data_IF_759963094639
#
_entry.id   IF_759963094639
#
_cell.length_a   1.000
_cell.length_b   1.000
_cell.length_c   1.000
_cell.angle_alpha   90.00
_cell.angle_beta   90.00
_cell.angle_gamma   90.00
#
_symmetry.space_group_name_H-M   'P 1'
#
loop_
_entity.id
_entity.type
_entity.pdbx_description
1 polymer ?
#
# COMPACT_ATOMS: atom_id res chain seq x y z
N UNK A 1 -10.79 16.37 -37.63
CA UNK A 1 -11.82 15.67 -38.19
C UNK A 1 -11.76 14.93 -39.53
N UNK A 2 -11.96 14.19 -39.93
CA UNK A 2 -12.02 13.69 -41.25
C UNK A 2 -13.07 13.05 -41.77
N UNK A 3 -13.08 12.78 -43.46
CA UNK A 3 -14.36 12.10 -43.32
C UNK A 3 -14.29 11.61 -45.17
N UNK A 4 -14.91 10.55 -45.50
CA UNK A 4 -14.41 9.95 -46.96
C UNK A 4 -16.27 10.00 -47.60
N UNK A 5 -16.33 10.83 -48.43
CA UNK A 5 -17.52 11.24 -49.05
C UNK A 5 -17.51 11.30 -50.76
N UNK A 6 -18.15 11.03 -51.78
CA UNK A 6 -18.80 10.78 -52.91
C UNK A 6 -19.54 12.65 -52.95
N UNK A 7 -19.45 13.47 -53.72
CA UNK A 7 -20.18 14.59 -54.24
C UNK A 7 -20.01 15.60 -53.13
N UNK A 8 -20.39 16.59 -52.77
CA UNK A 8 -20.42 17.53 -51.87
C UNK A 8 -20.89 17.98 -50.97
N UNK A 9 -20.06 18.11 -49.84
CA UNK A 9 -20.89 17.63 -48.25
C UNK A 9 -20.06 18.92 -47.56
N UNK A 10 -21.15 19.35 -46.99
CA UNK A 10 -20.78 20.43 -45.98
C UNK A 10 -20.91 19.72 -44.41
N UNK A 11 -20.25 19.87 -43.72
CA UNK A 11 -19.93 19.25 -42.28
C UNK A 11 -20.25 20.50 -40.97
N UNK A 12 -21.16 20.34 -40.24
CA UNK A 12 -20.73 21.09 -38.75
C UNK A 12 -20.49 20.52 -37.45
N UNK A 13 -20.21 21.22 -36.88
CA UNK A 13 -20.52 20.14 -35.28
C UNK A 13 -21.13 21.15 -34.31
N UNK A 14 -21.29 20.53 -33.04
CA UNK A 14 -21.76 21.39 -31.93
C UNK A 14 -21.48 20.49 -30.66
N UNK A 15 -21.29 21.06 -29.66
CA UNK A 15 -20.99 20.23 -29.01
C UNK A 15 -22.23 20.62 -26.87
N UNK A 16 -22.45 19.93 -26.25
CA UNK A 16 -23.22 19.82 -24.85
C UNK A 16 -22.74 18.92 -24.16
N UNK A 17 -23.10 19.57 -22.99
CA UNK A 17 -23.00 18.64 -21.57
C UNK A 17 -24.52 17.43 -21.53
N UNK A 18 -25.91 17.61 -21.75
CA UNK A 18 -26.56 16.77 -21.57
C UNK A 18 -26.77 15.83 -22.77
N UNK A 19 -27.05 14.47 -22.62
CA UNK A 19 -27.35 13.55 -23.71
C UNK A 19 -28.36 13.96 -24.91
N UNK A 20 -29.28 14.69 -24.82
CA UNK A 20 -30.00 14.86 -25.70
C UNK A 20 -30.08 16.62 -25.63
N UNK A 21 -29.81 16.54 -26.91
CA UNK A 21 -29.65 18.47 -27.58
C UNK A 21 -30.91 19.57 -26.80
N UNK A 22 -30.30 20.47 -25.94
CA UNK A 22 -31.41 21.18 -25.76
C UNK A 22 -30.37 22.75 -25.58
N UNK A 23 -31.03 23.91 -24.93
CA UNK A 23 -30.71 25.57 -25.33
C UNK A 23 -29.44 25.40 -24.51
N UNK A 24 -28.64 24.90 -23.78
CA UNK A 24 -27.23 24.53 -23.36
C UNK A 24 -26.44 24.49 -24.26
N UNK A 25 -26.64 23.95 -25.09
CA UNK A 25 -26.12 23.15 -26.18
C UNK A 25 -25.36 24.45 -27.03
N UNK A 26 -24.18 24.31 -27.42
CA UNK A 26 -23.32 25.35 -28.45
C UNK A 26 -24.15 25.49 -29.53
N UNK A 27 -24.09 26.43 -30.19
CA UNK A 27 -24.03 26.64 -31.73
C UNK A 27 -23.42 25.97 -32.54
N UNK A 28 -24.59 25.11 -33.59
CA UNK A 28 -23.75 25.19 -34.63
C UNK A 28 -22.28 25.52 -35.39
N UNK A 29 -20.93 24.95 -35.17
CA UNK A 29 -20.23 25.53 -36.17
C UNK A 29 -20.46 25.96 -37.46
N UNK A 30 -19.65 27.04 -37.97
CA UNK A 30 -19.26 27.14 -39.88
C UNK A 30 -19.65 25.95 -40.46
N UNK A 31 -20.09 25.95 -40.83
CA UNK A 31 -20.78 24.67 -42.44
C UNK A 31 -19.95 24.99 -43.73
N UNK A 32 -19.27 23.73 -43.71
CA UNK A 32 -18.36 23.57 -45.03
C UNK A 32 -17.73 22.53 -45.48
N UNK A 33 -17.41 22.57 -46.89
CA UNK A 33 -16.70 21.18 -47.03
C UNK A 33 -15.49 20.66 -46.75
N UNK A 34 -14.76 21.90 -46.26
CA UNK A 34 -13.25 21.86 -45.89
C UNK A 34 -13.28 22.30 -43.94
N UNK A 35 -14.10 21.85 -43.75
CA UNK A 35 -14.46 21.83 -42.21
C UNK A 35 -13.61 21.10 -41.38
N UNK A 36 -11.82 20.51 -41.37
CA UNK A 36 -11.26 19.87 -40.58
C UNK A 36 -10.90 19.83 -39.22
N UNK A 37 -11.27 20.68 -38.70
CA UNK A 37 -10.99 21.44 -37.19
C UNK A 37 -12.38 21.75 -36.50
N UNK A 38 -12.57 20.87 -35.50
CA UNK A 38 -13.87 21.13 -34.31
C UNK A 38 -13.81 22.11 -33.96
N UNK A 39 -14.41 23.19 -34.07
CA UNK A 39 -14.27 24.84 -33.50
C UNK A 39 -15.71 24.98 -32.73
N UNK A 40 -16.53 23.91 -32.24
CA UNK A 40 -17.50 23.67 -31.41
C UNK A 40 -16.53 23.81 -29.56
N UNK A 41 -16.89 24.73 -28.76
CA UNK A 41 -16.36 23.95 -27.50
C UNK A 41 -16.45 22.90 -26.74
N UNK A 42 -14.90 21.98 -25.81
CA UNK A 42 -15.26 21.26 -25.24
C UNK A 42 -16.39 20.89 -24.49
N UNK A 43 -16.91 19.84 -24.83
CA UNK A 43 -18.12 19.06 -23.78
C UNK A 43 -18.31 17.88 -24.03
N UNK A 44 -19.31 17.03 -23.09
CA UNK A 44 -19.50 15.61 -22.76
C UNK A 44 -20.16 15.30 -23.79
N UNK A 45 -20.79 15.66 -25.01
CA UNK A 45 -21.39 15.10 -26.16
C UNK A 45 -20.97 15.92 -26.77
N UNK A 46 -20.81 15.26 -28.13
CA UNK A 46 -20.59 16.08 -29.37
C UNK A 46 -21.22 15.27 -30.77
N UNK A 47 -22.21 16.68 -31.34
CA UNK A 47 -22.93 15.61 -32.54
C UNK A 47 -22.32 16.71 -33.75
N UNK A 48 -22.22 15.90 -34.84
CA UNK A 48 -22.15 16.20 -36.49
C UNK A 48 -23.24 16.11 -36.96
N UNK A 49 -23.25 17.38 -38.20
CA UNK A 49 -24.61 17.54 -39.18
C UNK A 49 -23.67 17.61 -40.62
N UNK A 50 -24.38 16.61 -41.52
CA UNK A 50 -23.40 16.27 -42.64
C UNK A 50 -24.94 16.95 -43.64
N UNK A 51 -24.06 17.65 -44.28
CA UNK A 51 -25.45 18.51 -45.38
C UNK A 51 -24.75 18.24 -46.86
N UNK A 52 -25.96 17.03 -47.44
CA UNK A 52 -25.83 16.63 -49.03
C UNK A 52 -25.57 17.91 -50.01
N UNK A 53 -25.22 18.40 -51.12
CA UNK A 53 -25.65 19.04 -52.09
C UNK A 53 -26.62 18.54 -52.35
N UNK A 54 -27.78 19.38 -53.55
CA UNK A 54 -28.63 18.96 -54.26
C UNK A 54 -28.26 17.43 -55.17
N UNK A 55 -27.40 16.93 -54.56
CA UNK A 55 -26.53 15.83 -55.90
C UNK A 55 -27.60 14.63 -54.86
N UNK A 56 -27.74 13.79 -55.94
CA UNK A 56 -28.40 12.27 -55.27
C UNK A 56 -27.79 10.93 -55.69
N UNK A 57 -26.06 11.34 -55.76
CA UNK A 57 -25.21 10.44 -55.85
C UNK A 57 -23.99 10.80 -54.73
N UNK A 58 -24.28 11.64 -54.31
CA UNK A 58 -23.49 12.31 -52.77
C UNK A 58 -23.56 10.97 -51.73
N UNK A 59 -22.66 10.43 -51.19
CA UNK A 59 -22.45 9.29 -50.21
C UNK A 59 -20.98 9.86 -49.24
N UNK A 60 -21.65 9.47 -47.74
CA UNK A 60 -20.79 9.87 -46.77
C UNK A 60 -20.42 8.64 -46.96
N UNK A 61 -19.26 7.65 -46.44
CA UNK A 61 -18.45 6.41 -46.22
C UNK A 61 -18.05 5.93 -44.75
N UNK A 62 -17.64 7.24 -44.52
CA UNK A 62 -16.57 7.44 -42.97
C UNK A 62 -16.53 8.21 -42.94
N UNK A 63 -16.56 8.82 -41.13
CA UNK A 63 -16.48 10.07 -40.96
C UNK A 63 -15.67 9.59 -39.31
N UNK A 64 -14.33 10.11 -38.96
CA UNK A 64 -13.65 9.91 -38.04
C UNK A 64 -13.62 11.54 -36.94
N UNK A 65 -13.47 11.45 -35.93
CA UNK A 65 -13.46 12.84 -35.19
C UNK A 65 -12.00 12.38 -33.99
N UNK A 66 -10.76 12.85 -34.09
CA UNK A 66 -9.59 12.32 -33.09
C UNK A 66 -9.88 13.93 -32.24
N UNK A 67 -10.08 13.06 -30.71
CA UNK A 67 -10.69 13.54 -29.69
C UNK A 67 -9.64 12.98 -28.43
N UNK A 68 -9.57 14.37 -27.40
CA UNK A 68 -9.10 13.81 -26.34
C UNK A 68 -9.73 14.34 -24.95
N UNK A 69 -9.95 13.27 -24.14
CA UNK A 69 -10.68 13.69 -23.02
C UNK A 69 -10.00 14.55 -22.30
N UNK A 70 -10.80 15.34 -20.50
CA UNK A 70 -10.04 15.89 -19.80
C UNK A 70 -9.17 14.72 -19.25
N UNK A 71 -7.99 14.96 -18.56
CA UNK A 71 -7.39 14.05 -17.84
C UNK A 71 -7.72 14.52 -16.44
N UNK A 72 -8.47 13.67 -15.63
CA UNK A 72 -8.90 13.62 -14.17
C UNK A 72 -7.94 13.35 -13.48
N UNK A 73 -6.91 14.16 -12.55
CA UNK A 73 -6.30 13.24 -11.34
C UNK A 73 -6.77 12.15 -10.85
N UNK A 74 -5.99 11.10 -10.73
CA UNK A 74 -5.95 9.55 -9.76
C UNK A 74 -5.65 10.33 -8.65
N UNK A 75 -6.27 9.97 -7.23
CA UNK A 75 -6.14 10.16 -5.89
C UNK A 75 -5.47 8.66 -5.46
N UNK A 76 -4.55 8.88 -4.78
CA UNK A 76 -3.84 8.17 -3.67
C UNK A 76 -4.09 8.23 -2.40
N UNK A 77 -4.82 7.02 -1.99
CA UNK A 77 -4.92 6.62 -0.84
C UNK A 77 -4.84 5.51 -0.39
N UNK A 78 -4.85 5.45 1.36
CA UNK A 78 -4.49 3.86 2.35
C UNK A 78 -3.21 3.33 2.03
N UNK A 79 -2.26 4.30 2.37
CA UNK A 79 -1.10 3.79 2.04
C UNK A 79 -0.64 3.05 3.09
N UNK A 80 -0.12 1.67 3.07
CA UNK A 80 0.27 0.17 4.17
C UNK A 80 1.38 0.28 4.09
N UNK A 81 2.12 -0.24 5.20
CA UNK A 81 3.07 -1.12 4.70
C UNK A 81 3.40 -1.87 6.03
N UNK A 82 3.09 -3.98 6.06
CA UNK A 82 3.25 -4.29 6.88
C UNK A 82 3.53 -5.28 6.50
N UNK A 83 4.74 -6.24 7.55
CA UNK A 83 5.09 -7.65 8.12
C UNK A 83 4.32 -8.27 7.16
N UNK A 84 5.10 -9.21 6.11
CA UNK A 84 4.11 -10.50 5.21
C UNK A 84 4.04 -10.95 6.21
N UNK A 85 2.70 -11.63 6.21
CA UNK A 85 2.07 -13.03 7.21
C UNK A 85 3.48 -14.35 6.89
N UNK A 86 3.99 -14.50 7.29
CA UNK A 86 5.08 -15.77 6.60
C UNK A 86 3.65 -17.20 6.66
N UNK A 87 4.09 -17.65 5.75
CA UNK A 87 3.18 -19.32 5.32
C UNK A 87 3.38 -19.86 6.65
N UNK A 88 4.25 -19.90 7.07
CA UNK A 88 4.30 -20.65 8.70
C UNK A 88 3.36 -20.09 10.02
N UNK A 89 3.43 -18.85 9.49
CA UNK A 89 2.47 -18.54 10.99
C UNK A 89 0.81 -18.92 10.80
N UNK A 90 0.56 -19.53 8.99
CA UNK A 90 -1.03 -20.91 8.97
C UNK A 90 -0.47 -21.73 9.48
N UNK A 91 0.51 -22.56 9.47
CA UNK A 91 1.22 -23.96 10.17
C UNK A 91 1.53 -23.67 11.42
N UNK A 92 1.42 -23.24 12.36
CA UNK A 92 1.89 -23.49 13.58
C UNK A 92 0.98 -23.65 14.91
N UNK A 93 0.36 -25.16 13.93
CA UNK A 93 0.21 -26.05 15.02
C UNK A 93 0.89 -26.78 15.45
N UNK A 94 1.87 -26.54 16.68
CA UNK A 94 2.57 -27.35 17.61
C UNK A 94 4.30 -27.46 17.14
N UNK A 95 4.63 -26.09 17.83
CA UNK A 95 6.62 -26.57 18.63
C UNK A 95 7.15 -25.00 18.37
N UNK A 96 8.34 -24.76 19.28
CA UNK A 96 8.74 -23.84 19.39
C UNK A 96 9.54 -23.73 18.03
N UNK A 97 8.97 -22.73 16.79
CA UNK A 97 9.86 -22.29 15.98
C UNK A 97 10.70 -21.04 16.24
N UNK A 98 12.20 -21.35 16.48
CA UNK A 98 13.20 -20.15 16.41
C UNK A 98 12.74 -19.67 15.03
N UNK A 99 11.92 -18.43 14.33
CA UNK A 99 12.08 -18.21 13.11
C UNK A 99 12.96 -16.71 12.98
N UNK A 100 13.79 -16.92 12.62
CA UNK A 100 14.52 -15.50 11.94
C UNK A 100 13.10 -14.70 11.39
N UNK A 101 13.13 -13.62 11.81
CA UNK A 101 12.11 -12.21 11.13
C UNK A 101 12.45 -12.50 9.48
N UNK A 102 10.86 -11.93 9.30
CA UNK A 102 11.15 -11.77 7.21
C UNK A 102 11.19 -10.01 7.65
N UNK A 103 12.70 -9.82 6.79
CA UNK A 103 13.02 -8.53 6.47
C UNK A 103 11.65 -8.03 5.48
N UNK A 104 11.27 -8.39 5.26
CA UNK A 104 10.07 -8.17 3.65
C UNK A 104 8.93 -7.26 4.34
N UNK A 105 8.28 -6.47 4.09
CA UNK A 105 7.38 -5.74 4.06
C UNK A 105 6.42 -5.83 2.84
N UNK A 106 5.00 -5.70 2.42
CA UNK A 106 4.31 -5.80 1.80
C UNK A 106 3.52 -3.92 1.99
N UNK A 107 4.24 -3.32 1.11
CA UNK A 107 3.17 -2.07 0.84
C UNK A 107 1.88 -2.01 -0.14
N UNK A 108 1.15 -1.69 0.12
CA UNK A 108 -0.12 -1.57 -0.60
C UNK A 108 -0.97 -0.03 -0.44
N UNK A 109 -1.69 0.30 -1.14
CA UNK A 109 -2.45 1.51 -1.11
C UNK A 109 -3.51 1.19 -2.69
N UNK A 110 -4.08 1.93 -2.46
CA UNK A 110 -5.38 2.71 -3.61
C UNK A 110 -5.65 3.75 -3.97
N UNK A 111 -6.26 3.01 -5.57
CA UNK A 111 -5.69 4.70 -6.67
C UNK A 111 -7.65 4.91 -6.43
N UNK A 112 -8.19 5.72 -6.41
CA UNK A 112 -9.36 6.12 -7.15
C UNK A 112 -8.85 6.57 -8.81
N UNK A 113 -9.32 6.48 -9.94
CA UNK A 113 -8.89 6.38 -10.70
C UNK A 113 -9.71 6.78 -11.59
N UNK A 114 -10.64 7.61 -12.18
CA UNK A 114 -11.96 8.18 -12.59
C UNK A 114 -11.76 7.72 -14.72
N UNK A 115 -10.53 8.25 -14.72
CA UNK A 115 -10.40 7.75 -16.18
C UNK A 115 -9.87 6.49 -16.71
N UNK A 116 -9.49 5.77 -15.97
CA UNK A 116 -9.26 4.66 -15.97
C UNK A 116 -7.80 4.43 -16.68
N UNK A 117 -6.80 5.57 -16.48
CA UNK A 117 -5.79 5.57 -16.94
C UNK A 117 -4.67 4.60 -16.59
N UNK A 118 -3.27 3.90 -17.53
CA UNK A 118 -2.34 3.14 -16.75
C UNK A 118 -1.56 3.92 -16.01
N UNK A 119 -1.81 3.74 -14.89
CA UNK A 119 -0.91 3.76 -13.97
C UNK A 119 0.56 3.41 -13.81
N UNK A 120 1.53 4.68 -13.27
CA UNK A 120 2.73 4.79 -12.82
C UNK A 120 2.91 4.58 -11.59
N UNK A 121 3.50 4.12 -10.46
CA UNK A 121 4.16 4.41 -9.17
C UNK A 121 5.13 4.76 -9.15
N UNK A 122 6.06 5.28 -7.70
CA UNK A 122 7.38 5.62 -7.78
C UNK A 122 7.03 5.91 -6.29
N UNK A 123 7.88 5.22 -5.44
CA UNK A 123 7.99 4.80 -3.74
C UNK A 123 9.53 4.77 -3.42
N UNK A 124 8.90 5.98 -2.29
CA UNK A 124 10.19 6.59 -1.31
C UNK A 124 9.89 6.24 -0.14
N UNK A 125 10.76 6.02 0.99
CA UNK A 125 10.89 6.04 2.13
C UNK A 125 11.78 7.13 3.31
N UNK A 126 11.43 7.55 4.14
CA UNK A 126 12.28 8.05 5.05
C UNK A 126 12.03 7.72 6.57
N UNK A 127 13.33 8.16 7.69
CA UNK A 127 13.60 7.63 8.41
C UNK A 127 12.64 8.94 9.21
N UNK A 128 11.52 8.44 10.26
CA UNK A 128 10.98 9.60 11.32
C UNK A 128 11.84 10.64 11.78
N UNK A 129 11.56 11.73 11.94
CA UNK A 129 12.70 12.66 12.15
C UNK A 129 13.63 12.68 11.63
N UNK A 130 13.16 12.46 10.34
CA UNK A 130 14.45 12.96 9.08
C UNK A 130 13.43 13.72 8.03
N UNK A 131 14.14 14.57 7.32
CA UNK A 131 13.17 15.31 5.57
C UNK A 131 13.84 14.63 4.76
N UNK A 132 14.69 13.42 4.85
CA UNK A 132 15.72 13.33 3.59
C UNK A 132 14.74 12.04 3.11
N UNK A 133 14.25 12.30 1.69
CA UNK A 133 13.54 10.94 1.22
C UNK A 133 14.61 10.07 0.12
N UNK A 134 14.44 8.98 0.35
CA UNK A 134 15.26 7.75 0.08
C UNK A 134 14.12 6.70 -1.46
N UNK A 135 14.74 6.92 -2.57
CA UNK A 135 14.15 6.09 -3.31
C UNK A 135 14.04 4.30 -2.94
N UNK A 136 12.87 3.99 -3.09
CA UNK A 136 12.52 2.93 -2.78
C UNK A 136 12.40 1.74 -4.29
N UNK A 137 11.36 2.00 -4.93
CA UNK A 137 11.82 1.71 -5.91
C UNK A 137 13.10 2.05 -7.25
N UNK A 138 13.53 1.52 -7.98
CA UNK A 138 14.67 1.58 -8.96
C UNK A 138 14.20 2.66 -9.44
N UNK A 139 15.45 3.31 -10.35
CA UNK A 139 15.00 4.24 -11.05
C UNK A 139 14.44 3.94 -12.93
N UNK A 140 14.92 2.82 -12.91
CA UNK A 140 14.42 1.73 -14.13
C UNK A 140 12.95 0.96 -14.16
N UNK A 141 12.58 0.79 -12.92
CA UNK A 141 11.66 0.01 -12.83
C UNK A 141 10.01 0.84 -12.56
N UNK A 142 9.56 0.19 -13.28
CA UNK A 142 7.81 0.66 -13.69
C UNK A 142 7.18 -0.35 -12.81
N UNK A 143 6.69 0.19 -11.46
CA UNK A 143 5.51 -0.26 -10.98
C UNK A 143 4.10 -0.11 -11.47
N UNK A 144 3.59 -0.85 -11.39
CA UNK A 144 2.14 -0.52 -11.80
C UNK A 144 1.32 -1.24 -11.17
N UNK A 145 1.52 -1.91 -10.64
CA UNK A 145 0.43 -3.11 -9.36
C UNK A 145 0.61 -2.13 -8.11
N UNK A 146 -0.85 -1.91 -7.61
CA UNK A 146 -0.99 -1.53 -6.06
C UNK A 146 -0.53 -1.74 -4.77
N UNK A 147 0.70 -2.77 -5.25
CA UNK A 147 1.37 -3.28 -4.40
C UNK A 147 2.68 -3.41 -4.81
N UNK A 148 3.76 -3.43 -3.70
CA UNK A 148 5.75 -3.11 -3.30
C UNK A 148 5.53 -4.26 -2.23
N UNK A 149 6.57 -4.81 -3.19
CA UNK A 149 7.55 -5.56 -1.66
C UNK A 149 9.03 -5.17 -1.22
N UNK A 150 9.30 -4.62 0.01
CA UNK A 150 9.80 -3.99 0.02
C UNK A 150 11.25 -4.64 0.71
N UNK A 151 12.29 -5.25 0.44
CA UNK A 151 13.49 -5.67 1.49
C UNK A 151 14.32 -4.69 2.41
N UNK A 152 13.99 -5.24 3.76
CA UNK A 152 14.57 -4.00 4.67
C UNK A 152 15.60 -4.54 5.77
N UNK A 153 16.35 -6.26 4.80
CA UNK A 153 17.44 -6.41 5.44
C UNK A 153 18.94 -5.17 5.82
N UNK A 154 19.10 -4.58 4.71
CA UNK A 154 20.10 -4.02 4.61
C UNK A 154 19.44 -1.70 4.92
N UNK A 155 18.90 -1.98 5.70
CA UNK A 155 17.69 -0.92 6.27
C UNK A 155 18.15 -1.22 7.91
N UNK A 156 18.57 -0.01 8.93
CA UNK A 156 19.02 0.27 10.00
C UNK A 156 17.39 0.19 10.68
N UNK A 157 17.56 -0.49 11.68
CA UNK A 157 15.82 -0.71 12.67
C UNK A 157 15.41 0.49 12.91
N UNK A 158 14.16 0.88 12.59
CA UNK A 158 13.76 2.03 13.54
C UNK A 158 12.27 2.18 12.65
N UNK A 159 12.04 3.57 13.30
CA UNK A 159 10.29 3.92 12.07
C UNK A 159 10.57 4.88 11.20
N UNK A 160 9.80 4.70 10.34
CA UNK A 160 9.83 4.67 8.92
C UNK A 160 8.80 5.25 8.37
N UNK A 161 8.55 6.32 7.80
CA UNK A 161 7.27 6.28 6.36
C UNK A 161 7.70 5.40 4.91
N UNK A 162 6.77 5.65 4.96
CA UNK A 162 6.33 5.41 2.25
C UNK A 162 5.77 6.42 2.44
N UNK A 163 6.10 7.00 1.03
CA UNK A 163 5.08 8.09 0.42
C UNK A 163 4.93 7.21 -1.08
N UNK A 164 4.00 7.36 -1.62
CA UNK A 164 3.36 6.52 -2.85
C UNK A 164 3.35 8.03 -3.63
N UNK A 165 3.75 7.74 -4.87
CA UNK A 165 3.47 9.06 -5.67
C UNK A 165 2.97 8.38 -7.32
N UNK A 166 1.60 8.54 -7.50
CA UNK A 166 1.25 8.11 -8.77
C UNK A 166 0.93 8.77 -9.34
N UNK A 167 1.33 8.14 -10.76
CA UNK A 167 1.28 9.36 -12.07
C UNK A 167 0.68 8.51 -13.68
N UNK A 168 -0.17 9.29 -14.17
CA UNK A 168 -0.94 8.77 -15.50
C UNK A 168 0.15 9.05 -17.08
N UNK A 169 1.52 9.21 -16.45
CA UNK A 169 2.42 9.52 -17.45
C UNK A 169 2.67 8.45 -18.70
N UNK A 170 2.02 7.22 -18.30
CA UNK A 170 1.94 6.31 -19.54
C UNK A 170 0.61 5.96 -20.38
N UNK A 171 -0.63 7.11 -19.68
CA UNK A 171 -1.42 7.24 -21.01
C UNK A 171 -2.11 8.53 -21.53
N UNK A 172 -0.92 9.72 -21.03
CA UNK A 172 -1.23 10.71 -21.22
C UNK A 172 0.13 11.46 -21.80
N UNK A 173 0.37 12.77 -22.95
CA UNK A 173 1.21 13.12 -22.97
C UNK A 173 1.86 14.45 -21.92
N UNK A 174 2.89 14.39 -22.50
CA UNK A 174 3.95 15.18 -20.77
C UNK A 174 3.58 17.13 -20.36
N UNK A 175 2.69 17.21 -21.06
CA UNK A 175 2.10 18.41 -20.96
C UNK A 175 0.36 18.22 -20.13
N UNK A 176 0.13 16.89 -20.00
CA UNK A 176 -1.21 16.47 -19.14
C UNK A 176 -0.93 15.55 -18.69
N UNK A 177 0.24 15.24 -18.20
CA UNK A 177 0.60 14.29 -16.93
C UNK A 177 -0.34 14.85 -15.77
N UNK A 178 -0.87 14.12 -14.89
CA UNK A 178 -1.28 14.54 -13.49
C UNK A 178 -0.76 13.38 -12.28
N UNK A 179 -0.68 13.87 -11.34
CA UNK A 179 0.27 13.54 -10.20
C UNK A 179 -0.20 13.87 -8.90
N UNK A 180 -0.53 12.55 -8.33
CA UNK A 180 -0.77 12.57 -7.03
C UNK A 180 0.18 11.80 -5.92
N UNK A 181 -0.14 11.86 -4.38
CA UNK A 181 1.05 11.59 -3.31
C UNK A 181 0.25 11.21 -1.93
N UNK A 182 0.38 10.08 -1.67
CA UNK A 182 0.08 9.98 -0.13
C UNK A 182 1.14 8.98 0.57
N UNK A 183 1.28 9.39 1.87
CA UNK A 183 2.23 8.80 3.02
C UNK A 183 1.90 8.15 3.77
N UNK A 184 2.17 7.03 4.27
CA UNK A 184 1.62 5.39 4.95
C UNK A 184 1.93 6.54 6.53
N UNK A 185 1.30 5.84 7.54
CA UNK A 185 1.32 5.52 8.88
C UNK A 185 2.86 5.12 9.07
N UNK A 186 3.26 5.72 10.34
CA UNK A 186 4.53 4.99 10.76
C UNK A 186 4.48 3.86 10.56
N UNK A 187 5.35 3.04 10.30
CA UNK A 187 6.13 1.23 10.04
C UNK A 187 7.09 1.30 10.95
N UNK A 188 7.21 -0.10 11.11
CA UNK A 188 8.39 -0.23 12.32
C UNK A 188 9.43 -1.09 11.41
N UNK A 189 10.69 -1.18 11.21
CA UNK A 189 11.22 -1.81 10.41
C UNK A 189 12.48 -2.38 11.73
N UNK A 190 12.07 -3.99 12.30
CA UNK A 190 12.69 -4.36 13.18
C UNK A 190 12.64 -6.09 12.94
N UNK A 191 14.28 -6.71 13.04
CA UNK A 191 14.40 -7.44 12.80
C UNK A 191 15.09 -8.10 13.88
N UNK A 192 15.81 -7.58 14.65
CA UNK A 192 16.01 -8.39 16.02
C UNK A 192 15.46 -8.78 16.89
N UNK A 193 15.49 -9.88 17.72
CA UNK A 193 14.55 -10.15 18.34
C UNK A 193 14.89 -9.89 19.83
N UNK A 194 14.01 -9.81 20.54
CA UNK A 194 14.21 -8.87 22.02
C UNK A 194 14.96 -10.24 22.59
N UNK A 195 15.91 -9.68 24.16
CA UNK A 195 16.42 -10.52 24.75
C UNK A 195 15.80 -10.26 26.11
N UNK A 196 16.21 -11.80 26.75
CA UNK A 196 16.07 -11.81 28.36
C UNK A 196 17.41 -11.86 29.19
N UNK A 197 17.12 -10.76 29.74
CA UNK A 197 18.69 -10.68 30.85
C UNK A 197 18.24 -11.58 31.98
N UNK A 198 19.00 -12.03 32.84
CA UNK A 198 18.78 -12.33 34.60
C UNK A 198 17.74 -13.24 34.78
N UNK A 199 17.38 -14.20 33.77
CA UNK A 199 16.24 -14.42 34.10
C UNK A 199 16.60 -15.86 35.09
N UNK A 200 16.18 -16.19 36.68
CA UNK A 200 15.98 -16.77 37.48
C UNK A 200 14.52 -17.81 38.29
N UNK A 201 15.19 -18.38 38.61
CA UNK A 201 13.83 -18.39 39.35
C UNK A 201 14.26 -19.27 41.45
N UNK A 202 13.36 -18.77 41.87
CA UNK A 202 13.30 -18.67 43.42
C UNK A 202 12.07 -19.65 44.16
N UNK A 203 11.86 -20.42 44.33
CA UNK A 203 11.00 -21.60 44.36
C UNK A 203 10.13 -21.69 43.16
N UNK A 204 8.99 -21.16 43.51
CA UNK A 204 8.06 -21.18 41.67
C UNK A 204 7.78 -19.81 41.24
N UNK A 205 8.75 -18.75 41.75
CA UNK A 205 8.85 -17.52 41.58
C UNK A 205 9.94 -17.30 40.71
N UNK A 206 9.21 -16.53 39.20
CA UNK A 206 10.19 -16.80 38.23
C UNK A 206 10.65 -14.82 37.65
N UNK A 207 11.69 -14.51 37.45
CA UNK A 207 11.86 -13.42 37.46
C UNK A 207 13.35 -13.37 36.47
N UNK A 208 13.00 -12.09 35.67
CA UNK A 208 14.00 -11.67 34.93
C UNK A 208 13.87 -10.39 34.31
N UNK A 209 14.68 -9.84 33.30
CA UNK A 209 14.10 -8.54 32.75
C UNK A 209 14.14 -8.97 30.90
N UNK A 210 13.04 -8.35 30.18
CA UNK A 210 12.57 -8.64 29.05
C UNK A 210 13.10 -7.14 28.11
N UNK A 211 13.77 -6.77 27.25
CA UNK A 211 14.82 -5.81 26.51
C UNK A 211 14.87 -6.15 24.96
N UNK A 212 14.05 -4.74 24.54
CA UNK A 212 14.37 -4.67 23.43
C UNK A 212 15.23 -3.29 22.86
N UNK A 213 15.18 -3.70 21.78
CA UNK A 213 16.42 -2.46 21.15
C UNK A 213 15.70 -0.93 20.13
N UNK A 214 14.71 -1.99 19.95
CA UNK A 214 13.76 -0.48 18.94
C UNK A 214 12.34 0.14 19.43
N UNK A 215 11.66 -1.37 19.81
CA UNK A 215 10.05 -1.08 20.27
C UNK A 215 9.71 -1.92 21.81
N UNK A 216 8.74 -1.70 22.15
CA UNK A 216 8.10 -2.17 23.54
C UNK A 216 7.71 -3.47 23.21
N UNK A 217 8.35 -4.02 24.42
CA UNK A 217 7.63 -5.41 24.84
C UNK A 217 6.05 -5.62 24.29
N UNK A 218 5.88 -6.84 23.86
CA UNK A 218 4.72 -6.79 23.62
C UNK A 218 3.36 -8.14 24.64
N UNK A 219 4.57 -8.78 24.29
CA UNK A 219 4.07 -10.17 25.32
C UNK A 219 4.70 -10.88 26.00
N UNK A 220 4.66 -11.95 27.16
CA UNK A 220 5.33 -12.47 28.06
C UNK A 220 4.93 -14.07 28.04
N UNK A 221 5.20 -15.32 27.83
CA UNK A 221 4.21 -15.99 27.77
C UNK A 221 5.70 -17.28 28.44
N UNK A 222 4.92 -18.52 29.21
CA UNK A 222 5.89 -19.29 29.70
C UNK A 222 5.00 -20.49 29.64
N UNK A 223 5.77 -21.82 29.65
CA UNK A 223 5.40 -23.45 29.48
C UNK A 223 5.93 -24.03 30.04
N UNK A 224 5.94 -25.40 30.49
CA UNK A 224 6.46 -26.51 30.65
C UNK A 224 7.54 -26.82 29.22
N UNK A 225 8.78 -26.77 29.63
CA UNK A 225 10.08 -27.00 28.17
C UNK A 225 8.91 -28.34 27.58
N UNK A 226 9.46 -28.86 26.47
CA UNK A 226 8.81 -29.53 25.72
C UNK A 226 7.07 -29.42 25.71
N UNK A 227 6.52 -28.95 26.08
CA UNK A 227 4.84 -28.78 25.70
C UNK A 227 4.95 -27.17 24.97
N UNK A 228 3.76 -27.42 24.28
CA UNK A 228 2.84 -26.34 23.60
C UNK A 228 1.69 -25.11 24.78
N UNK A 229 1.40 -25.59 25.92
CA UNK A 229 0.66 -25.02 26.45
C UNK A 229 1.04 -23.85 26.96
N UNK A 230 1.40 -22.66 25.91
CA UNK A 230 1.93 -20.99 26.28
C UNK A 230 0.72 -20.57 27.22
N UNK A 231 1.12 -20.35 28.63
CA UNK A 231 0.36 -19.15 28.87
C UNK A 231 0.76 -17.79 29.13
N UNK A 232 -0.15 -16.79 28.97
CA UNK A 232 0.66 -15.33 29.15
C UNK A 232 0.69 -14.72 30.50
N UNK A 233 1.55 -14.05 30.76
CA UNK A 233 1.77 -12.91 31.76
C UNK A 233 1.94 -11.79 31.32
N UNK A 234 2.05 -10.77 32.55
CA UNK A 234 1.89 -9.82 32.65
C UNK A 234 3.30 -8.97 33.06
N UNK A 235 3.95 -8.17 32.43
CA UNK A 235 5.03 -7.51 33.49
C UNK A 235 4.07 -6.87 34.85
N UNK A 236 4.93 -6.64 35.71
CA UNK A 236 5.36 -6.54 37.10
C UNK A 236 4.30 -5.28 37.12
N UNK A 237 4.37 -4.19 36.41
CA UNK A 237 3.70 -2.83 35.99
C UNK A 237 2.07 -3.21 35.45
N UNK A 238 2.01 -4.44 35.19
CA UNK A 238 1.04 -4.89 34.28
C UNK A 238 0.43 -4.24 32.39
N UNK A 239 1.77 -3.44 32.39
CA UNK A 239 1.02 -2.74 31.00
C UNK A 239 2.65 -3.29 29.92
N UNK A 240 2.70 -3.47 28.74
CA UNK A 240 3.06 -3.42 27.96
C UNK A 240 3.47 -2.43 26.97
N UNK A 241 4.55 -1.16 27.22
CA UNK A 241 4.62 -0.44 26.77
C UNK A 241 6.32 0.25 27.02
N UNK A 242 6.58 -0.22 27.00
CA UNK A 242 8.25 -0.27 27.24
C UNK A 242 9.34 -1.38 26.41
N UNK A 243 10.04 -0.65 25.93
CA UNK A 243 11.14 -1.16 25.55
C UNK A 243 12.12 -2.14 26.81
N UNK A 244 11.93 -1.87 28.06
CA UNK A 244 12.26 -2.96 28.95
C UNK A 244 11.01 -2.88 30.23
N UNK A 245 10.82 -4.76 30.24
CA UNK A 245 9.84 -4.79 30.92
C UNK A 245 9.93 -5.94 32.04
N UNK A 246 10.36 -5.85 33.03
CA UNK A 246 10.20 -6.72 34.36
C UNK A 246 9.56 -7.58 34.11
N UNK A 247 10.09 -8.94 34.29
CA UNK A 247 9.52 -10.34 33.97
C UNK A 247 9.02 -10.74 35.25
N UNK A 248 8.00 -10.94 35.96
CA UNK A 248 8.08 -11.63 37.55
C UNK A 248 6.75 -12.17 37.83
N UNK A 249 6.88 -13.53 37.93
CA UNK A 249 5.07 -14.13 37.47
C UNK A 249 5.46 -15.22 38.60
N UNK A 250 4.22 -16.19 39.31
CA UNK A 250 4.21 -16.95 39.77
C UNK A 250 3.79 -18.39 38.76
N UNK A 251 4.83 -19.57 38.61
CA UNK A 251 4.84 -20.52 38.04
C UNK A 251 4.20 -21.78 38.49
N UNK A 252 3.14 -21.34 39.85
CA UNK A 252 2.15 -21.89 40.00
C UNK A 252 1.16 -22.47 39.44
N UNK A 253 0.45 -21.84 38.62
CA UNK A 253 -0.53 -21.68 37.18
C UNK A 253 0.12 -23.06 35.94
N UNK A 254 1.09 -22.84 35.94
CA UNK A 254 2.00 -23.78 35.37
C UNK A 254 1.72 -25.21 35.55
N UNK A 255 1.19 -25.70 36.58
CA UNK A 255 1.03 -27.03 37.30
C UNK A 255 2.43 -27.87 37.18
N UNK A 256 3.56 -27.44 37.40
CA UNK A 256 4.99 -27.99 37.26
C UNK A 256 5.31 -28.14 39.01
N UNK A 257 5.50 -29.61 38.83
CA UNK A 257 5.96 -30.26 39.57
C UNK A 257 7.50 -30.32 39.99
N UNK A 258 8.03 -30.33 40.89
CA UNK A 258 9.74 -30.56 41.81
C UNK A 258 10.30 -29.73 40.73
N UNK A 259 11.75 -30.49 40.07
CA UNK A 259 12.61 -29.44 39.72
C UNK A 259 12.13 -29.47 38.03
N UNK A 260 11.37 -28.68 37.62
CA UNK A 260 10.25 -28.52 36.24
C UNK A 260 11.88 -27.62 35.34
N UNK A 261 11.81 -27.58 33.99
CA UNK A 261 12.39 -26.83 33.64
C UNK A 261 11.21 -25.73 32.64
N UNK A 262 11.08 -24.47 32.96
CA UNK A 262 10.18 -23.51 32.09
C UNK A 262 10.80 -23.01 30.80
N UNK A 263 10.21 -23.12 30.19
CA UNK A 263 10.11 -21.63 29.08
C UNK A 263 9.90 -20.92 28.67
N UNK A 264 10.41 -19.69 29.12
CA UNK A 264 10.14 -18.65 28.66
C UNK A 264 10.13 -17.83 27.58
N UNK A 265 8.94 -17.23 26.88
CA UNK A 265 9.40 -16.41 25.43
C UNK A 265 8.81 -14.99 25.86
N UNK A 266 9.76 -14.16 24.70
CA UNK A 266 8.97 -12.32 24.87
C UNK A 266 9.01 -12.53 23.46
N UNK A 267 8.65 -11.53 23.27
CA UNK A 267 7.83 -10.88 22.02
C UNK A 267 7.78 -9.34 21.81
N UNK A 268 8.51 -8.70 20.71
CA UNK A 268 8.22 -7.15 20.51
C UNK A 268 7.51 -6.85 19.97
N UNK A 269 7.02 -5.95 19.50
CA UNK A 269 5.72 -5.36 18.73
C UNK A 269 6.18 -5.56 16.91
N UNK A 270 7.34 -5.90 16.90
CA UNK A 270 6.96 -6.50 15.48
C UNK A 270 7.29 -8.38 15.01
N UNK A 271 6.33 -8.89 16.58
CA UNK A 271 6.38 -10.09 16.62
C UNK A 271 7.72 -10.86 16.03
N UNK A 272 9.10 -10.50 16.59
CA UNK A 272 10.11 -10.95 16.97
C UNK A 272 10.12 -11.91 18.13
N UNK A 273 10.56 -12.99 18.27
CA UNK A 273 10.50 -13.55 19.69
C UNK A 273 12.30 -14.21 20.57
N UNK A 274 12.30 -13.89 21.20
CA UNK A 274 13.34 -15.14 22.28
C UNK A 274 12.99 -16.19 23.02
N UNK A 275 13.54 -17.28 22.96
CA UNK A 275 13.03 -18.73 24.09
C UNK A 275 14.05 -18.54 25.44
N UNK A 276 13.88 -18.46 26.11
CA UNK A 276 15.23 -18.84 27.39
C UNK A 276 14.59 -19.55 28.27
N UNK A 277 15.37 -21.06 28.75
CA UNK A 277 14.74 -21.97 30.26
C UNK A 277 15.58 -21.39 31.07
N UNK A 278 14.38 -21.78 32.08
CA UNK A 278 14.66 -21.66 33.71
C UNK A 278 13.95 -22.81 34.38
N UNK A 279 14.86 -23.18 35.15
CA UNK A 279 15.22 -24.47 35.86
C UNK A 279 14.08 -23.89 37.53
N UNK A 280 13.12 -23.96 38.13
CA UNK A 280 12.43 -24.26 39.45
C UNK A 280 13.11 -25.14 39.98
N UNK A 281 13.56 -24.61 41.36
CA UNK A 281 14.06 -25.22 42.49
C UNK A 281 13.21 -25.42 43.68
#
# INVERSE_FOLDING_TARGET
MSWEATGALDVSTRTGNTKDPDDTWSAWSREGPEARLVESPAARYFQVRARFAKDRAAELSAFEVAFVTDNLRAVVSDVNARARPSDDALKASGGPVSKKPDPKLSITWKIDNPDKDDMRYRLKYRLVGTNVWYDLSRSHEVVTKETYDWDTSNLPEGRYRVRVTATDELANPPDRVTRDEAESGVVLVDITPPRIDQLRAQGRRVQGLALDGVGPIQRIEAALAGTDDWLPFFPADGIFDEPREEIDFDATVLSASGNAILAVRVYDDANNFVIQNVQLR
#
